data_IF_639630796036
#
_entry.id   IF_639630796036
#
_cell.length_a   1.000
_cell.length_b   1.000
_cell.length_c   1.000
_cell.angle_alpha   90.00
_cell.angle_beta   90.00
_cell.angle_gamma   90.00
#
_symmetry.space_group_name_H-M   'P 1'
#
loop_
_entity.id
_entity.type
_entity.pdbx_description
1 polymer ?
#
# COMPACT_ATOMS: atom_id res chain seq x y z
N UNK A 1 68.44 -40.27 7.39
CA UNK A 1 67.32 -40.73 7.24
C UNK A 1 66.28 -40.31 8.81
N UNK A 2 65.14 -39.46 8.41
CA UNK A 2 64.36 -38.74 7.87
C UNK A 2 63.52 -38.30 8.06
N UNK A 3 63.40 -36.63 7.63
CA UNK A 3 62.84 -35.82 8.42
C UNK A 3 61.15 -35.85 8.79
N UNK A 4 60.97 -35.87 9.68
CA UNK A 4 59.66 -35.88 10.33
C UNK A 4 58.39 -34.87 9.64
N UNK A 5 57.70 -35.29 8.94
CA UNK A 5 56.71 -34.44 8.22
C UNK A 5 55.54 -33.73 8.79
N UNK A 6 55.70 -32.34 9.61
CA UNK A 6 54.56 -32.03 10.44
C UNK A 6 53.25 -32.41 8.92
N UNK A 7 52.17 -32.49 8.43
CA UNK A 7 51.02 -32.90 8.15
C UNK A 7 50.31 -31.85 9.01
N UNK A 8 49.91 -31.31 9.32
CA UNK A 8 48.70 -30.35 9.87
C UNK A 8 47.21 -31.13 9.06
N UNK A 9 47.09 -32.14 10.07
CA UNK A 9 45.07 -32.47 9.34
C UNK A 9 44.36 -31.71 8.99
N UNK A 10 44.17 -30.80 8.07
CA UNK A 10 43.25 -29.68 7.47
C UNK A 10 41.92 -30.30 7.33
N UNK A 11 41.23 -30.42 8.45
CA UNK A 11 39.83 -30.57 8.82
C UNK A 11 39.15 -29.65 8.32
N UNK A 12 38.81 -30.15 6.46
CA UNK A 12 37.81 -29.64 6.02
C UNK A 12 36.57 -29.78 6.81
N UNK A 13 36.04 -28.54 7.52
CA UNK A 13 34.85 -28.59 7.79
C UNK A 13 33.46 -27.95 7.18
N UNK A 14 33.12 -29.37 6.39
CA UNK A 14 31.77 -29.26 5.62
C UNK A 14 30.94 -27.97 6.30
N UNK A 15 30.85 -26.74 6.39
CA UNK A 15 29.96 -25.87 6.47
C UNK A 15 28.37 -26.45 6.02
N UNK A 16 27.94 -27.34 6.46
CA UNK A 16 26.46 -27.47 6.01
C UNK A 16 25.99 -26.17 6.31
N UNK A 17 25.83 -25.85 4.93
CA UNK A 17 24.92 -24.36 5.00
C UNK A 17 23.38 -24.55 5.02
N UNK A 18 22.79 -24.50 6.59
CA UNK A 18 21.78 -24.09 6.53
C UNK A 18 20.85 -23.67 5.60
N UNK A 19 20.15 -24.30 4.01
CA UNK A 19 19.60 -23.97 3.60
C UNK A 19 18.37 -23.27 4.41
N UNK A 20 18.00 -21.82 3.88
CA UNK A 20 16.96 -21.37 4.83
C UNK A 20 16.15 -22.08 3.90
N UNK A 21 15.71 -23.04 4.36
CA UNK A 21 14.34 -23.78 3.91
C UNK A 21 13.11 -22.06 3.99
N UNK A 22 13.25 -21.87 2.45
CA UNK A 22 12.43 -20.70 1.65
C UNK A 22 10.77 -21.64 1.88
N UNK A 23 10.29 -20.79 2.78
CA UNK A 23 8.54 -21.62 2.94
C UNK A 23 7.83 -21.45 1.49
N UNK A 24 7.46 -22.35 1.53
CA UNK A 24 7.46 -22.96 0.20
C UNK A 24 5.77 -23.05 0.88
N UNK A 25 5.49 -21.51 0.15
CA UNK A 25 3.78 -20.92 0.24
C UNK A 25 3.32 -21.98 -1.03
N UNK A 26 2.21 -22.90 -0.56
CA UNK A 26 1.57 -23.59 -1.05
C UNK A 26 0.88 -23.15 -2.27
N UNK A 27 0.31 -23.37 -3.21
CA UNK A 27 -0.22 -22.69 -4.48
C UNK A 27 -1.37 -22.46 -4.20
N UNK A 28 -1.98 -23.09 -3.73
CA UNK A 28 -3.48 -23.03 -2.45
C UNK A 28 -3.40 -21.08 -2.28
N UNK A 29 -2.42 -21.22 -1.71
CA UNK A 29 -2.44 -19.62 -0.84
C UNK A 29 -2.04 -18.36 -2.21
N UNK A 30 -0.84 -18.49 -3.11
CA UNK A 30 -0.78 -17.99 -3.87
C UNK A 30 -2.25 -17.65 -4.96
N UNK A 31 -3.04 -19.11 -4.83
CA UNK A 31 -4.08 -18.62 -5.84
C UNK A 31 -5.34 -17.95 -5.08
N UNK A 32 -5.38 -17.98 -3.87
CA UNK A 32 -6.14 -17.21 -2.75
C UNK A 32 -5.82 -15.41 -2.65
N UNK A 33 -4.34 -14.76 -2.95
CA UNK A 33 -3.66 -13.99 -2.88
C UNK A 33 -3.54 -13.14 -4.06
N UNK A 34 -3.80 -14.13 -5.55
CA UNK A 34 -3.58 -13.84 -6.63
C UNK A 34 -4.74 -12.35 -6.96
N UNK A 35 -6.07 -12.59 -7.02
CA UNK A 35 -7.03 -11.84 -7.36
C UNK A 35 -6.60 -10.35 -6.18
N UNK A 36 -6.28 -10.34 -4.82
CA UNK A 36 -6.26 -9.20 -3.82
C UNK A 36 -4.96 -8.44 -4.32
N UNK A 37 -3.94 -9.17 -5.09
CA UNK A 37 -2.80 -8.25 -5.62
C UNK A 37 -3.14 -8.07 -6.85
N UNK A 38 -3.83 -7.90 -8.05
CA UNK A 38 -4.21 -8.23 -8.86
C UNK A 38 -4.99 -7.09 -8.43
N UNK A 39 -6.16 -6.80 -7.77
CA UNK A 39 -6.81 -5.40 -7.19
C UNK A 39 -5.76 -4.83 -6.88
N UNK A 40 -4.88 -4.63 -6.27
CA UNK A 40 -4.23 -3.82 -4.95
C UNK A 40 -3.09 -3.30 -6.36
N UNK A 41 -3.00 -3.78 -7.06
CA UNK A 41 -1.57 -3.19 -8.42
C UNK A 41 -2.81 -2.35 -9.04
N UNK A 42 -4.44 -3.04 -9.20
CA UNK A 42 -5.00 -1.93 -10.54
C UNK A 42 -5.29 -0.78 -9.39
N UNK A 43 -5.74 -0.84 -8.42
CA UNK A 43 -5.96 0.39 -7.10
C UNK A 43 -4.43 1.61 -7.28
N UNK A 44 -3.41 1.08 -7.25
CA UNK A 44 -2.22 1.80 -7.13
C UNK A 44 -2.40 2.73 -8.67
N UNK A 45 -2.36 2.01 -9.58
CA UNK A 45 -2.56 2.26 -10.69
C UNK A 45 -3.62 3.22 -11.25
N UNK A 46 -4.72 3.23 -10.84
CA UNK A 46 -5.50 4.39 -10.56
C UNK A 46 -5.27 5.67 -9.72
N UNK A 47 -4.60 5.71 -9.04
CA UNK A 47 -3.91 6.48 -7.84
C UNK A 47 -2.77 7.00 -8.33
N UNK A 48 -2.00 6.44 -8.87
CA UNK A 48 -0.94 6.99 -9.79
C UNK A 48 -1.44 8.07 -10.99
N UNK A 49 -2.23 7.76 -11.70
CA UNK A 49 -3.11 8.13 -12.61
C UNK A 49 -4.07 9.41 -12.06
N UNK A 50 -4.54 9.02 -11.15
CA UNK A 50 -5.03 10.28 -10.84
C UNK A 50 -4.41 11.66 -10.10
N UNK A 51 -3.28 11.45 -9.19
CA UNK A 51 -2.06 12.42 -9.22
C UNK A 51 -1.68 12.73 -10.32
N UNK A 52 -1.31 11.88 -11.52
CA UNK A 52 -0.57 13.00 -13.07
C UNK A 52 -2.22 13.70 -13.21
N UNK A 53 -3.20 13.12 -13.35
CA UNK A 53 -4.74 14.02 -13.46
C UNK A 53 -4.50 15.71 -12.66
N UNK A 54 -4.27 15.20 -11.42
CA UNK A 54 -4.39 16.24 -10.64
C UNK A 54 -2.96 17.15 -10.69
N UNK A 55 -2.08 16.84 -10.91
CA UNK A 55 -0.72 17.56 -11.06
C UNK A 55 -0.68 18.65 -12.46
N UNK A 56 -1.42 18.11 -13.45
CA UNK A 56 -2.05 18.04 -14.88
C UNK A 56 -2.77 19.17 -14.75
N UNK A 57 -3.82 18.91 -13.87
CA UNK A 57 -4.95 20.24 -13.30
C UNK A 57 -4.58 21.25 -12.91
N UNK A 58 -3.93 21.18 -12.03
CA UNK A 58 -3.10 22.48 -11.30
C UNK A 58 -1.82 22.91 -11.90
N UNK A 59 -1.29 22.56 -13.02
CA UNK A 59 -0.88 23.25 -14.24
C UNK A 59 -1.29 24.05 -15.23
N UNK A 60 -2.68 23.42 -15.70
CA UNK A 60 -3.50 24.24 -16.22
C UNK A 60 -4.06 25.21 -15.66
N UNK A 61 -4.35 25.19 -14.22
CA UNK A 61 -5.42 26.50 -13.79
C UNK A 61 -3.72 27.50 -13.66
N UNK A 62 -2.61 27.15 -12.97
CA UNK A 62 -1.68 28.37 -13.15
C UNK A 62 -1.53 28.92 -14.78
N UNK A 63 -1.52 28.25 -15.66
CA UNK A 63 -1.42 28.98 -17.16
C UNK A 63 -2.64 29.76 -17.44
N UNK A 64 -3.42 29.30 -17.00
CA UNK A 64 -5.05 30.11 -17.26
C UNK A 64 -4.87 31.47 -16.54
N UNK A 65 -4.53 31.14 -15.04
CA UNK A 65 -4.22 32.17 -13.73
C UNK A 65 -3.59 33.66 -14.80
N UNK A 66 -2.39 32.87 -15.26
CA UNK A 66 -1.17 33.90 -15.97
C UNK A 66 -2.04 34.64 -17.15
N UNK A 67 -2.73 33.95 -18.06
CA UNK A 67 -3.98 34.38 -19.44
C UNK A 67 -4.49 35.87 -18.49
N UNK A 68 -5.31 34.91 -17.54
CA UNK A 68 -6.18 36.08 -16.53
C UNK A 68 -5.25 37.44 -16.93
N UNK A 69 -4.74 36.97 -15.93
CA UNK A 69 -3.60 38.20 -15.39
C UNK A 69 -3.16 39.01 -16.90
N UNK A 70 -2.27 38.60 -17.64
CA UNK A 70 -2.26 39.20 -19.43
C UNK A 70 -3.41 40.04 -19.77
N UNK A 71 -4.27 39.41 -20.09
CA UNK A 71 -5.40 39.74 -20.33
C UNK A 71 -6.52 41.41 -19.23
N UNK A 72 -5.72 41.31 -17.86
CA UNK A 72 -6.03 42.84 -17.15
C UNK A 72 -5.22 43.64 -18.05
N UNK A 73 -4.09 43.49 -17.81
CA UNK A 73 -2.64 44.48 -18.31
C UNK A 73 -3.44 44.61 -19.61
N UNK A 74 -3.80 44.06 -20.64
CA UNK A 74 -4.08 44.32 -22.08
C UNK A 74 -4.72 45.39 -22.21
N UNK A 75 -6.28 44.91 -21.01
CA UNK A 75 -7.69 45.49 -21.14
C UNK A 75 -7.30 47.17 -20.61
N UNK A 76 -6.26 46.95 -19.45
CA UNK A 76 -5.76 48.45 -18.83
C UNK A 76 -4.74 49.49 -19.80
N UNK A 77 -3.99 48.38 -20.85
CA UNK A 77 -3.30 49.59 -21.43
C UNK A 77 -4.01 49.83 -23.31
N UNK A 78 -5.46 49.16 -23.12
CA UNK A 78 -6.43 49.68 -24.27
C UNK A 78 -7.52 50.69 -23.66
N UNK A 79 -7.64 50.72 -22.23
CA UNK A 79 -7.81 51.93 -21.74
C UNK A 79 -7.11 52.80 -22.04
N UNK A 80 -6.17 52.93 -21.42
CA UNK A 80 -4.92 54.39 -21.55
C UNK A 80 -5.07 55.06 -23.13
N UNK A 81 -4.84 54.09 -23.87
CA UNK A 81 -4.93 54.18 -25.33
C UNK A 81 -5.86 54.66 -26.08
N UNK A 82 -6.91 53.91 -25.66
CA UNK A 82 -8.43 54.53 -26.00
C UNK A 82 -8.61 56.22 -25.35
N UNK A 83 -8.10 56.49 -24.39
CA UNK A 83 -8.00 57.92 -23.62
C UNK A 83 -7.08 58.71 -24.42
N UNK A 84 -6.21 58.16 -25.12
CA UNK A 84 -5.25 59.34 -25.83
C UNK A 84 -5.57 59.31 -27.02
N UNK A 85 -5.68 58.46 -27.72
CA UNK A 85 -5.78 58.50 -29.58
C UNK A 85 -7.64 58.83 -29.67
N UNK A 86 -8.34 58.97 -28.83
CA UNK A 86 -9.55 58.67 -28.67
C UNK A 86 -10.20 58.17 -30.22
N UNK A 87 -9.87 57.61 -31.19
CA UNK A 87 -10.42 57.06 -32.28
C UNK A 87 -10.99 56.07 -32.12
N UNK A 88 -11.88 55.53 -33.04
CA UNK A 88 -13.33 54.33 -33.23
C UNK A 88 -12.59 52.79 -33.13
N UNK A 89 -11.35 52.57 -33.85
CA UNK A 89 -9.66 51.15 -33.72
C UNK A 89 -9.73 51.97 -31.62
N UNK A 90 -9.09 52.64 -31.40
CA UNK A 90 -8.82 52.52 -30.04
C UNK A 90 -10.57 51.93 -29.03
N UNK A 91 -11.38 52.41 -29.33
CA UNK A 91 -12.35 51.96 -28.42
C UNK A 91 -13.01 50.85 -28.73
N UNK A 92 -12.72 50.55 -29.97
CA UNK A 92 -13.20 48.61 -30.13
C UNK A 92 -11.65 48.23 -29.15
N UNK A 93 -10.80 47.96 -29.58
CA UNK A 93 -9.64 47.66 -28.61
C UNK A 93 -10.02 47.15 -27.41
N UNK A 94 -10.60 48.34 -27.08
CA UNK A 94 -11.29 47.89 -25.17
C UNK A 94 -12.21 46.41 -25.17
N UNK A 95 -13.46 46.89 -26.51
CA UNK A 95 -14.45 45.47 -26.29
C UNK A 95 -13.46 44.48 -26.29
N UNK A 96 -12.66 44.60 -27.33
CA UNK A 96 -11.89 42.96 -27.71
C UNK A 96 -11.19 42.71 -26.63
N UNK A 97 -10.42 43.74 -25.87
CA UNK A 97 -9.65 42.84 -24.85
C UNK A 97 -10.98 42.92 -23.43
N UNK A 98 -12.19 43.64 -23.31
CA UNK A 98 -13.12 42.87 -21.96
C UNK A 98 -13.05 41.56 -22.72
N UNK A 99 -13.89 41.30 -23.91
CA UNK A 99 -14.51 39.93 -24.14
C UNK A 99 -13.25 38.93 -23.58
N UNK A 100 -11.85 39.29 -24.24
CA UNK A 100 -10.79 38.55 -23.53
C UNK A 100 -10.65 38.12 -21.91
N UNK A 101 -10.82 39.30 -21.41
CA UNK A 101 -10.91 39.34 -19.83
C UNK A 101 -11.89 38.16 -19.57
N UNK A 102 -13.21 38.29 -19.95
CA UNK A 102 -14.75 37.89 -19.97
C UNK A 102 -14.34 35.87 -19.63
N UNK A 103 -13.43 36.11 -21.00
CA UNK A 103 -13.21 34.49 -21.46
C UNK A 103 -12.05 33.96 -20.61
N UNK A 104 -11.28 35.12 -20.02
CA UNK A 104 -10.17 33.97 -19.33
C UNK A 104 -10.89 33.85 -17.59
N UNK A 105 -11.80 34.90 -17.54
CA UNK A 105 -12.30 34.56 -16.02
C UNK A 105 -13.12 33.48 -16.28
N UNK A 106 -13.79 33.04 -17.70
CA UNK A 106 -14.47 32.17 -17.57
C UNK A 106 -13.87 30.84 -17.50
N UNK A 107 -12.62 31.08 -18.06
CA UNK A 107 -11.47 29.56 -18.51
C UNK A 107 -10.83 28.96 -16.67
N UNK A 108 -11.14 30.04 -16.40
CA UNK A 108 -10.31 29.97 -14.74
C UNK A 108 -11.14 28.95 -13.79
N UNK A 109 -12.66 29.48 -13.67
CA UNK A 109 -13.82 28.84 -13.12
C UNK A 109 -13.39 27.43 -13.34
N UNK A 110 -13.40 27.70 -14.86
CA UNK A 110 -13.68 26.08 -15.27
C UNK A 110 -12.13 24.92 -14.70
N UNK A 111 -11.12 25.34 -15.03
CA UNK A 111 -9.62 25.32 -14.57
C UNK A 111 -10.03 24.69 -13.05
N UNK A 112 -10.37 25.92 -12.05
CA UNK A 112 -10.60 25.46 -10.26
C UNK A 112 -11.49 24.42 -10.44
N UNK A 113 -12.69 24.12 -11.02
CA UNK A 113 -13.44 22.74 -11.16
C UNK A 113 -12.75 21.49 -11.37
N UNK A 114 -11.92 21.69 -12.13
CA UNK A 114 -11.02 20.27 -13.06
C UNK A 114 -10.43 20.18 -11.96
N UNK A 115 -9.61 20.97 -10.81
CA UNK A 115 -8.51 20.63 -9.60
C UNK A 115 -9.11 20.21 -8.92
N UNK A 116 -10.74 20.67 -8.19
CA UNK A 116 -11.51 19.80 -7.55
C UNK A 116 -11.70 18.69 -7.63
N UNK A 117 -11.81 18.34 -9.22
CA UNK A 117 -12.59 17.13 -8.96
C UNK A 117 -11.09 15.97 -9.34
N UNK A 118 -10.55 16.49 -9.81
CA UNK A 118 -8.97 15.58 -9.86
C UNK A 118 -8.54 15.29 -8.30
N UNK A 119 -8.71 16.86 -7.33
CA UNK A 119 -8.67 16.12 -5.89
C UNK A 119 -9.40 14.99 -5.17
N UNK A 120 -10.89 14.74 -5.74
CA UNK A 120 -11.78 13.90 -4.76
C UNK A 120 -11.35 12.50 -5.79
N UNK A 121 -10.98 12.87 -7.31
CA UNK A 121 -10.85 11.41 -7.46
C UNK A 121 -9.10 10.85 -7.56
N UNK A 122 -8.59 11.29 -6.79
CA UNK A 122 -7.39 11.23 -6.01
C UNK A 122 -7.93 11.02 -4.49
N UNK A 123 -8.82 11.02 -3.82
CA UNK A 123 -8.99 10.84 -2.39
C UNK A 123 -10.41 9.55 -2.85
N UNK A 124 -10.63 9.56 -3.79
CA UNK A 124 -11.43 7.90 -4.22
C UNK A 124 -10.32 7.23 -4.08
N UNK A 125 -9.67 7.33 -5.16
CA UNK A 125 -8.35 6.29 -5.59
C UNK A 125 -7.47 5.96 -4.08
N UNK A 126 -7.23 6.19 -3.10
CA UNK A 126 -6.43 6.57 -1.99
C UNK A 126 -7.78 5.62 -0.79
N UNK A 127 -9.24 5.84 -1.04
CA UNK A 127 -9.81 4.97 -0.02
C UNK A 127 -10.00 3.69 -0.69
N UNK A 128 -10.43 3.40 -1.99
CA UNK A 128 -10.24 2.30 -2.40
C UNK A 128 -8.98 1.28 -2.32
N UNK A 129 -7.95 2.26 -2.43
CA UNK A 129 -6.33 1.23 -1.80
C UNK A 129 -6.51 0.68 -0.29
N UNK A 130 -7.00 1.56 0.74
CA UNK A 130 -6.77 1.50 1.96
C UNK A 130 -8.48 0.21 2.05
N UNK A 131 -9.08 0.44 1.16
CA UNK A 131 -10.56 -0.47 1.15
C UNK A 131 -10.17 -2.00 0.77
N UNK A 132 -9.17 -2.47 0.01
CA UNK A 132 -8.26 -3.39 -0.34
C UNK A 132 -7.36 -3.82 0.57
N UNK A 133 -6.45 -2.85 1.40
CA UNK A 133 -5.34 -3.21 2.33
C UNK A 133 -6.41 -3.67 3.67
N UNK A 134 -7.60 -3.38 4.23
CA UNK A 134 -8.35 -3.38 5.11
C UNK A 134 -9.01 -5.14 4.88
N UNK A 135 -9.03 -5.61 3.37
CA UNK A 135 -10.00 -6.57 3.30
C UNK A 135 -8.29 -7.69 3.43
N UNK A 136 -6.75 -7.75 3.23
CA UNK A 136 -6.11 -8.27 3.47
C UNK A 136 -5.67 -8.73 4.60
N UNK A 137 -5.79 -7.23 5.28
CA UNK A 137 -5.30 -7.50 7.36
C UNK A 137 -6.93 -8.30 7.58
N UNK A 138 -8.05 -8.47 7.33
CA UNK A 138 -9.08 -9.35 8.23
C UNK A 138 -8.42 -10.91 7.68
N UNK A 139 -7.82 -10.78 6.19
CA UNK A 139 -7.89 -12.25 5.92
C UNK A 139 -6.40 -12.66 6.17
N UNK A 140 -5.06 -11.82 6.95
CA UNK A 140 -4.49 -12.59 7.80
C UNK A 140 -4.36 -12.72 9.44
N UNK A 141 -5.63 -11.58 9.54
CA UNK A 141 -6.03 -11.98 11.46
C UNK A 141 -6.91 -13.33 11.27
N UNK A 142 -7.49 -13.22 10.06
CA UNK A 142 -8.78 -14.66 10.45
C UNK A 142 -7.41 -15.64 10.11
N UNK A 143 -6.35 -16.11 9.59
CA UNK A 143 -5.55 -16.97 8.88
C UNK A 143 -4.93 -16.73 10.16
N UNK A 144 -3.64 -15.79 11.21
CA UNK A 144 -3.69 -16.07 12.47
C UNK A 144 -4.55 -16.79 13.64
N UNK A 145 -5.76 -16.15 13.70
CA UNK A 145 -6.50 -17.21 14.70
C UNK A 145 -6.41 -18.58 14.30
N UNK A 146 -7.33 -19.12 12.79
CA UNK A 146 -7.26 -20.25 12.79
C UNK A 146 -5.73 -20.97 12.89
N UNK A 147 -4.54 -20.46 12.83
CA UNK A 147 -3.02 -21.12 12.67
C UNK A 147 -3.34 -21.20 14.15
N UNK A 148 -3.14 -20.62 15.24
CA UNK A 148 -3.30 -20.02 16.76
C UNK A 148 -3.82 -21.48 17.16
N UNK A 149 -5.48 -21.44 16.75
CA UNK A 149 -6.45 -22.48 16.83
C UNK A 149 -6.22 -23.78 16.82
N UNK A 150 -5.68 -24.29 15.48
CA UNK A 150 -4.95 -25.45 14.97
C UNK A 150 -3.28 -25.97 15.24
N UNK A 151 -2.63 -25.36 15.81
CA UNK A 151 -1.56 -25.27 16.78
C UNK A 151 -1.93 -26.04 18.14
N UNK A 152 -2.30 -25.21 18.65
CA UNK A 152 -3.06 -25.62 20.10
C UNK A 152 -4.15 -26.81 20.02
N UNK A 153 -4.58 -27.35 18.74
CA UNK A 153 -5.71 -28.74 18.91
C UNK A 153 -4.13 -29.43 18.39
N UNK A 154 -3.29 -29.11 17.97
CA UNK A 154 -2.48 -30.20 17.58
C UNK A 154 -1.71 -30.49 18.69
N UNK A 155 -0.91 -29.48 19.69
CA UNK A 155 -0.10 -29.44 21.22
C UNK A 155 -1.23 -30.31 21.73
N UNK A 156 -2.36 -29.96 21.89
CA UNK A 156 -2.99 -31.10 22.57
C UNK A 156 -3.64 -32.12 22.56
N UNK A 157 -3.42 -32.88 21.65
CA UNK A 157 -2.87 -33.81 20.79
C UNK A 157 -1.61 -34.80 20.88
N UNK A 158 -0.54 -33.91 20.76
CA UNK A 158 0.89 -34.40 21.37
C UNK A 158 1.51 -34.59 22.10
N UNK A 159 0.56 -34.00 23.50
CA UNK A 159 0.55 -34.11 24.58
C UNK A 159 0.36 -35.66 25.12
N UNK A 160 1.59 -36.52 25.81
CA UNK A 160 1.13 -37.73 26.30
C UNK A 160 0.44 -37.44 27.31
N UNK A 161 -1.03 -38.40 27.34
CA UNK A 161 -1.77 -38.68 28.00
C UNK A 161 -0.59 -38.89 29.35
N UNK A 162 -0.85 -37.97 30.60
CA UNK A 162 -0.43 -38.29 31.79
C UNK A 162 -1.06 -39.39 32.46
N UNK A 163 -0.58 -40.32 32.81
CA UNK A 163 -1.18 -41.31 33.73
C UNK A 163 -0.96 -41.49 34.73
N UNK A 164 -2.11 -41.03 35.41
CA UNK A 164 -2.51 -40.43 36.65
C UNK A 164 -1.66 -41.73 37.52
N UNK A 165 -1.22 -41.45 38.87
CA UNK A 165 -1.09 -42.48 39.71
C UNK A 165 -1.98 -43.46 39.76
N UNK A 166 -1.15 -44.66 39.80
CA UNK A 166 -1.98 -46.08 39.77
C UNK A 166 -1.91 -46.09 41.64
N UNK A 167 -3.12 -46.06 42.38
CA UNK A 167 -2.87 -46.57 43.61
C UNK A 167 -1.98 -47.75 43.75
N UNK A 168 -1.25 -47.51 44.74
CA UNK A 168 -0.54 -48.90 45.15
C UNK A 168 -1.47 -49.86 45.46
N UNK A 169 -1.39 -51.40 44.79
CA UNK A 169 -2.39 -52.27 44.98
C UNK A 169 -2.21 -52.70 46.94
N UNK A 170 -2.70 -53.11 47.33
CA UNK A 170 -2.39 -54.09 48.90
C UNK A 170 -1.68 -54.93 48.49
N UNK A 171 -0.87 -55.62 48.93
CA UNK A 171 -0.07 -56.77 49.58
C UNK A 171 -0.95 -57.62 50.34
N UNK A 172 -1.67 -58.73 50.20
CA UNK A 172 -2.38 -59.52 51.29
C UNK A 172 -1.12 -59.85 51.92
N UNK A 173 -1.04 -59.48 53.18
CA UNK A 173 -0.15 -60.39 54.54
C UNK A 173 -0.57 -61.85 53.72
N UNK A 174 0.33 -62.78 53.73
CA UNK A 174 0.75 -64.22 53.92
C UNK A 174 0.61 -64.47 54.94
N UNK A 175 0.05 -64.49 55.99
CA UNK A 175 -0.33 -65.12 57.58
C UNK A 175 0.55 -66.34 57.58
N UNK A 176 2.30 -66.13 58.29
CA UNK A 176 2.78 -67.25 58.48
C UNK A 176 2.07 -68.85 59.30
N UNK A 177 2.47 -69.82 59.13
CA UNK A 177 1.86 -71.21 59.55
C UNK A 177 2.39 -70.83 61.37
N UNK A 178 1.80 -70.84 62.22
CA UNK A 178 1.79 -71.24 63.89
C UNK A 178 2.42 -72.41 63.87
N UNK A 179 3.98 -72.76 64.33
CA UNK A 179 4.24 -73.86 65.01
C UNK A 179 3.37 -74.27 66.32
N UNK A 180 3.16 -75.68 65.76
CA UNK A 180 2.47 -76.52 67.46
C UNK A 180 4.09 -76.70 67.72
#
# INVERSE_FOLDING_TARGET
MGYKIMIKKAIKKKTRAKKSRKAVVSPAKILAEAPINAAHKAAIAVATKAGKAETQANAALAKVMAQKDVAVERLNKAMANAKIKKTAAAKNAIVKAKAAKVSAVGATKTAKIAVIQAAADVKGALRDIAAIKNKVDAKNKAIAVFTKRWEKAYDLKAKPKKKGPRKPRAKKSVDAPKAM
#
